data_IF_157177430804
#
_entry.id   IF_157177430804
#
_cell.length_a   1.000
_cell.length_b   1.000
_cell.length_c   1.000
_cell.angle_alpha   90.00
_cell.angle_beta   90.00
_cell.angle_gamma   90.00
#
_symmetry.space_group_name_H-M   'P 1'
#
loop_
_entity.id
_entity.type
_entity.pdbx_description
1 polymer ?
#
# COMPACT_ATOMS: atom_id res chain seq x y z
N UNK A 1 3.17 0.73 19.21
CA UNK A 1 1.89 1.70 18.99
C UNK A 1 1.73 1.70 17.64
N UNK A 2 0.92 1.49 16.59
CA UNK A 2 0.30 2.30 15.43
C UNK A 2 -0.10 3.54 14.79
N UNK A 3 0.07 4.27 14.22
CA UNK A 3 -0.15 5.33 14.34
C UNK A 3 -1.25 5.80 12.84
N UNK A 4 -2.18 5.58 12.89
CA UNK A 4 -3.24 5.33 11.76
C UNK A 4 -4.39 6.46 11.55
N UNK A 5 -3.60 7.45 10.20
CA UNK A 5 -4.58 8.14 9.46
C UNK A 5 -5.79 7.33 8.33
N UNK A 6 -6.78 8.01 8.36
CA UNK A 6 -7.58 7.94 7.63
C UNK A 6 -8.66 8.48 7.30
N UNK A 7 -8.34 9.33 5.94
CA UNK A 7 -9.69 9.69 5.03
C UNK A 7 -9.79 9.26 3.88
N UNK A 8 -11.15 9.84 3.11
CA UNK A 8 -11.93 9.62 1.78
C UNK A 8 -11.52 10.96 1.36
N UNK A 9 -11.51 12.24 2.06
CA UNK A 9 -11.37 13.68 1.58
C UNK A 9 -10.11 13.75 0.62
N UNK A 10 -10.11 14.08 -0.71
CA UNK A 10 -8.87 14.07 -1.61
C UNK A 10 -8.16 15.42 -1.28
N UNK A 11 -8.87 16.64 -0.44
CA UNK A 11 -8.30 17.54 0.33
C UNK A 11 -7.25 17.88 1.10
N UNK A 12 -7.26 16.54 1.94
CA UNK A 12 -6.71 16.13 2.82
C UNK A 12 -5.08 15.53 3.15
N UNK A 13 -5.37 15.09 1.30
CA UNK A 13 -3.93 14.11 1.32
C UNK A 13 -2.93 15.08 0.96
N UNK A 14 -2.96 16.55 0.52
CA UNK A 14 -1.72 16.62 0.71
C UNK A 14 -0.50 17.11 1.94
N UNK A 15 -1.19 17.24 2.81
CA UNK A 15 -0.63 17.84 3.98
C UNK A 15 -0.56 16.06 4.87
N UNK A 16 -1.32 15.03 4.67
CA UNK A 16 -0.73 13.76 5.14
C UNK A 16 0.26 13.12 4.13
N UNK A 17 0.36 13.40 2.89
CA UNK A 17 1.27 12.76 1.85
C UNK A 17 2.98 13.34 2.47
N UNK A 18 2.98 15.21 2.42
CA UNK A 18 4.16 16.05 2.52
C UNK A 18 4.23 15.25 4.26
N UNK A 19 3.36 14.85 5.36
CA UNK A 19 4.33 14.48 6.79
C UNK A 19 4.83 13.24 6.44
N UNK A 20 4.33 12.08 5.42
CA UNK A 20 4.72 10.73 5.06
C UNK A 20 6.10 11.44 4.71
N UNK A 21 6.47 12.06 3.77
CA UNK A 21 7.44 12.55 3.19
C UNK A 21 8.50 13.44 3.84
N UNK A 22 7.96 14.32 4.29
CA UNK A 22 8.97 15.58 4.64
C UNK A 22 9.78 15.76 6.14
N UNK A 23 8.63 14.70 7.19
CA UNK A 23 8.76 14.60 8.74
C UNK A 23 9.51 12.72 8.56
N UNK A 24 9.53 11.70 8.23
CA UNK A 24 10.17 10.77 8.76
C UNK A 24 10.50 10.24 7.02
N UNK A 25 10.08 10.44 6.17
CA UNK A 25 11.21 9.37 4.78
C UNK A 25 12.20 10.16 4.93
N UNK A 26 12.19 11.30 4.41
CA UNK A 26 13.20 11.83 3.99
C UNK A 26 14.62 12.52 5.38
N UNK A 27 13.60 12.21 6.52
CA UNK A 27 14.52 11.94 7.48
C UNK A 27 15.68 10.94 8.31
N UNK A 28 14.72 9.43 7.67
CA UNK A 28 15.47 8.41 7.43
C UNK A 28 16.53 8.35 6.93
N UNK A 29 17.03 7.12 7.51
CA UNK A 29 18.42 6.71 6.81
C UNK A 29 18.50 5.79 5.08
N UNK A 30 19.04 5.76 4.85
CA UNK A 30 18.96 5.98 2.99
C UNK A 30 18.42 4.33 2.60
N UNK A 31 18.92 3.48 3.31
CA UNK A 31 18.50 2.01 3.19
C UNK A 31 16.98 2.12 3.88
N UNK A 32 16.40 2.67 4.83
CA UNK A 32 15.36 2.80 5.17
C UNK A 32 14.11 3.66 4.32
N UNK A 33 14.46 4.64 3.34
CA UNK A 33 13.80 5.27 2.35
C UNK A 33 13.20 4.50 1.19
N UNK A 34 12.10 4.20 2.42
CA UNK A 34 10.59 2.93 1.56
C UNK A 34 9.55 3.31 2.35
N UNK A 35 8.46 3.11 0.99
CA UNK A 35 7.49 3.06 1.75
C UNK A 35 6.75 1.61 1.75
N UNK A 36 5.90 1.22 2.39
CA UNK A 36 4.95 0.11 2.67
C UNK A 36 3.83 0.38 1.19
N UNK A 37 3.55 -0.01 0.51
CA UNK A 37 1.96 0.30 -0.50
C UNK A 37 1.12 -1.28 -0.38
N UNK A 38 -0.32 -1.02 0.00
CA UNK A 38 -0.75 -2.07 -0.01
C UNK A 38 -2.12 -1.20 -0.73
N UNK A 39 -3.21 -2.15 -1.49
CA UNK A 39 -4.18 -1.53 -2.37
C UNK A 39 -5.22 -2.79 -2.34
N UNK A 40 -6.38 -2.48 -1.66
CA UNK A 40 -7.49 -2.75 -1.88
C UNK A 40 -8.16 -2.79 -2.96
N UNK A 41 -8.93 -3.69 -3.66
CA UNK A 41 -9.85 -3.53 -4.97
C UNK A 41 -11.23 -3.33 -4.46
N UNK A 42 -12.29 -3.23 -5.50
CA UNK A 42 -13.55 -2.58 -5.42
C UNK A 42 -14.04 -4.27 -5.83
N UNK A 43 -15.15 -4.13 -5.72
CA UNK A 43 -16.12 -5.64 -5.84
C UNK A 43 -16.21 -6.28 -7.14
N UNK A 44 -16.11 -5.30 -7.75
CA UNK A 44 -15.84 -6.14 -9.45
C UNK A 44 -14.35 -6.31 -9.74
N UNK A 45 -13.55 -6.02 -8.72
CA UNK A 45 -11.99 -6.27 -9.07
C UNK A 45 -11.32 -5.74 -9.96
N UNK A 46 -11.57 -4.27 -10.49
CA UNK A 46 -11.34 -3.51 -11.52
C UNK A 46 -10.97 -2.80 -10.70
N UNK A 47 -10.66 -1.91 -10.29
CA UNK A 47 -10.32 -0.74 -9.59
C UNK A 47 -9.68 -0.64 -8.42
N UNK A 48 -9.15 0.40 -7.86
CA UNK A 48 -8.54 0.33 -6.44
C UNK A 48 -9.46 1.12 -5.55
N UNK A 49 -9.95 0.07 -4.96
CA UNK A 49 -10.92 0.78 -3.64
C UNK A 49 -10.51 1.73 -2.27
N UNK A 50 -9.12 1.36 -1.96
CA UNK A 50 -8.51 1.79 -0.84
C UNK A 50 -6.94 1.84 -1.60
N UNK A 51 -5.97 2.55 -1.29
CA UNK A 51 -4.37 2.71 -0.88
C UNK A 51 -3.80 2.70 0.44
N UNK A 52 -3.00 2.15 0.65
CA UNK A 52 -2.58 2.22 2.27
C UNK A 52 -1.12 2.53 1.78
N UNK A 53 -0.23 3.44 2.34
CA UNK A 53 0.91 3.71 2.73
C UNK A 53 1.13 4.12 4.36
N UNK A 54 2.91 3.11 4.12
CA UNK A 54 3.30 2.65 5.79
C UNK A 54 4.41 3.28 5.63
N UNK A 55 4.73 3.96 6.83
CA UNK A 55 6.52 4.13 7.41
C UNK A 55 6.70 4.09 8.26
N UNK A 56 7.65 2.82 8.21
CA UNK A 56 7.60 2.13 9.69
C UNK A 56 5.97 1.61 10.37
N UNK A 57 5.54 2.82 11.51
CA UNK A 57 4.24 2.60 12.54
C UNK A 57 3.28 3.71 11.75
N UNK A 58 3.33 4.76 10.77
CA UNK A 58 2.56 5.48 10.26
C UNK A 58 1.99 4.88 9.54
N UNK A 59 1.04 5.24 9.12
CA UNK A 59 -0.06 4.32 8.39
C UNK A 59 -1.14 5.46 7.50
N UNK A 60 -0.98 5.20 6.52
CA UNK A 60 -2.22 6.25 5.70
C UNK A 60 -2.98 5.24 4.87
N UNK A 61 -4.29 5.49 4.96
CA UNK A 61 -5.40 4.97 4.75
C UNK A 61 -5.97 5.51 3.54
N UNK A 62 -6.29 5.90 2.78
CA UNK A 62 -7.13 6.77 1.56
C UNK A 62 -8.02 5.53 1.36
N UNK A 63 -9.15 5.81 1.11
CA UNK A 63 -10.33 5.21 0.68
C UNK A 63 -11.04 6.10 -0.65
N UNK A 64 -9.95 5.50 -1.42
CA UNK A 64 -10.14 6.43 -3.43
C UNK A 64 -11.61 6.02 -3.51
N UNK A 65 -12.62 4.76 -3.43
CA UNK A 65 -13.88 4.06 -3.99
C UNK A 65 -14.78 5.67 -4.12
N UNK A 66 -15.24 5.53 -2.24
CA UNK A 66 -15.77 6.98 -1.67
C UNK A 66 -15.09 8.22 -1.96
N UNK A 67 -14.00 8.57 -2.25
CA UNK A 67 -13.43 9.96 -2.82
C UNK A 67 -14.21 10.43 -3.57
N UNK A 68 -14.04 11.57 -4.39
CA UNK A 68 -14.24 12.39 -5.37
C UNK A 68 -13.44 12.01 -6.61
N UNK A 69 -12.36 11.05 -6.43
CA UNK A 69 -11.87 10.60 -7.39
C UNK A 69 -10.48 11.56 -7.81
N UNK A 70 -10.62 12.45 -7.54
CA UNK A 70 -9.60 13.43 -7.70
C UNK A 70 -8.29 14.05 -6.79
N UNK A 71 -7.26 13.34 -7.00
CA UNK A 71 -6.20 13.75 -5.91
C UNK A 71 -4.64 13.88 -7.05
N UNK A 72 -4.85 15.16 -7.69
CA UNK A 72 -3.36 15.17 -8.18
C UNK A 72 -2.07 15.06 -7.33
N UNK A 73 -2.30 15.23 -6.23
CA UNK A 73 -0.64 14.84 -5.21
C UNK A 73 -0.48 13.82 -5.14
N UNK A 74 -1.53 12.77 -4.48
CA UNK A 74 -1.47 11.55 -4.91
C UNK A 74 -0.72 10.30 -6.03
N UNK A 75 -1.18 11.00 -7.43
CA UNK A 75 -0.24 10.57 -8.13
C UNK A 75 0.93 11.14 -8.61
N UNK A 76 0.87 12.52 -8.12
CA UNK A 76 2.23 12.98 -8.65
C UNK A 76 3.29 12.42 -7.06
N UNK A 77 2.57 11.67 -5.75
CA UNK A 77 3.58 10.82 -4.87
C UNK A 77 3.88 10.61 -5.54
N UNK A 78 2.97 8.72 -6.20
CA UNK A 78 3.36 7.70 -6.18
C UNK A 78 4.39 7.76 -7.37
N UNK A 79 4.37 8.87 -8.17
CA UNK A 79 5.49 8.89 -9.50
C UNK A 79 6.57 9.57 -8.67
N UNK A 80 6.55 10.29 -7.66
CA UNK A 80 7.74 11.10 -7.36
C UNK A 80 9.37 10.07 -7.51
N UNK A 81 9.34 9.07 -7.48
CA UNK A 81 11.06 8.46 -7.72
C UNK A 81 10.67 7.58 -5.94
N UNK A 82 10.03 7.70 -5.22
CA UNK A 82 10.11 7.11 -3.72
C UNK A 82 10.27 5.22 -4.23
N UNK A 83 10.68 4.98 -3.64
CA UNK A 83 10.33 3.53 -3.52
C UNK A 83 9.26 2.62 -2.70
N UNK A 84 8.68 1.83 -3.46
CA UNK A 84 7.55 1.30 -2.13
C UNK A 84 8.11 0.03 -2.47
N UNK A 85 7.68 -0.95 -1.17
CA UNK A 85 7.80 -2.23 -1.58
C UNK A 85 6.21 -2.37 -1.24
N UNK A 86 5.80 -3.44 -1.78
CA UNK A 86 4.39 -4.38 -2.09
C UNK A 86 4.36 -5.99 -2.14
N UNK A 87 3.53 -6.36 -2.29
CA UNK A 87 3.15 -7.71 -2.50
C UNK A 87 1.96 -7.66 -4.20
N UNK A 88 2.67 -9.27 -4.76
CA UNK A 88 1.71 -9.19 -6.16
C UNK A 88 2.01 -7.87 -7.32
N UNK A 89 2.92 -7.29 -7.52
CA UNK A 89 3.29 -6.31 -8.13
C UNK A 89 2.92 -6.00 -9.57
N UNK A 90 2.70 -6.87 -10.17
CA UNK A 90 1.82 -7.05 -11.51
C UNK A 90 0.05 -6.95 -11.23
N UNK A 91 -0.31 -7.42 -10.74
CA UNK A 91 -2.10 -6.99 -10.33
C UNK A 91 -2.40 -5.24 -9.78
N UNK A 92 -1.40 -4.88 -8.98
CA UNK A 92 -1.42 -3.45 -8.27
C UNK A 92 -0.88 -2.67 -9.43
N UNK A 93 0.09 -2.77 -10.23
CA UNK A 93 0.05 -2.00 -12.04
C UNK A 93 -0.74 -1.70 -12.20
N UNK A 94 -1.24 -3.17 -12.75
CA UNK A 94 -3.11 -2.89 -14.20
C UNK A 94 -4.06 -2.12 -12.81
N UNK A 95 -3.86 -2.19 -11.83
CA UNK A 95 -5.02 -1.74 -11.00
C UNK A 95 -4.86 -0.20 -11.03
N UNK A 96 -3.56 -0.09 -10.13
CA UNK A 96 -2.83 1.71 -10.30
C UNK A 96 -3.64 2.20 -12.11
N UNK A 97 -2.94 1.42 -12.98
CA UNK A 97 -3.68 2.35 -14.26
C UNK A 97 -4.57 2.73 -14.36
N UNK A 98 -5.37 1.32 -14.43
CA UNK A 98 -7.24 1.21 -14.46
C UNK A 98 -7.92 3.01 -13.71
N UNK A 99 -7.45 2.74 -12.48
CA UNK A 99 -7.82 3.86 -11.35
C UNK A 99 -7.32 5.32 -11.38
N UNK A 100 -5.77 5.42 -11.49
CA UNK A 100 -5.41 6.39 -11.66
C UNK A 100 -4.92 7.03 -12.73
N UNK A 101 -4.52 6.10 -13.76
CA UNK A 101 -4.12 6.25 -15.00
C UNK A 101 -2.07 6.15 -15.16
N UNK A 102 -1.82 5.85 -14.22
CA UNK A 102 -0.06 6.15 -13.84
C UNK A 102 0.39 4.75 -13.69
N UNK A 103 1.27 4.96 -14.17
CA UNK A 103 2.35 3.51 -13.85
C UNK A 103 3.37 4.28 -12.63
N UNK A 104 3.66 3.53 -11.35
CA UNK A 104 4.97 3.82 -10.77
C UNK A 104 5.79 3.22 -11.25
N UNK A 105 7.29 3.97 -11.81
CA UNK A 105 8.69 3.57 -12.46
C UNK A 105 9.09 2.07 -11.84
N UNK A 106 9.39 1.58 -12.72
CA UNK A 106 9.57 -0.24 -12.33
C UNK A 106 10.52 -0.03 -11.06
N UNK A 107 11.94 1.01 -11.31
CA UNK A 107 12.86 0.75 -10.84
C UNK A 107 12.41 1.17 -8.91
N UNK A 108 11.38 2.18 -8.82
CA UNK A 108 11.13 2.53 -7.59
C UNK A 108 10.07 1.07 -6.72
N UNK A 109 9.72 0.25 -7.66
CA UNK A 109 8.71 -1.00 -6.66
C UNK A 109 9.92 -2.02 -6.46
N UNK A 110 9.90 -2.45 -5.52
CA UNK A 110 10.06 -3.72 -4.72
C UNK A 110 9.28 -5.23 -4.28
N UNK A 111 8.88 -5.80 -5.03
CA UNK A 111 8.08 -7.22 -4.89
C UNK A 111 8.57 -7.56 -3.69
N UNK A 112 8.64 -8.18 -2.35
CA UNK A 112 8.43 -8.72 -1.35
C UNK A 112 8.39 -10.33 -1.78
N UNK A 113 7.54 -10.56 -2.63
CA UNK A 113 7.75 -11.96 -2.73
C UNK A 113 8.68 -12.20 -3.92
N UNK A 114 9.58 -11.68 -4.43
CA UNK A 114 10.87 -12.22 -4.97
C UNK A 114 12.12 -11.63 -3.77
N UNK A 115 11.74 -11.16 -3.38
CA UNK A 115 12.84 -10.60 -2.02
C UNK A 115 13.20 -12.13 -0.93
N UNK A 116 11.59 -12.24 -0.53
CA UNK A 116 11.48 -13.28 0.06
C UNK A 116 11.50 -14.81 -0.55
N UNK A 117 11.76 -15.33 -1.63
CA UNK A 117 11.33 -16.25 -2.27
C UNK A 117 11.66 -17.45 -1.59
N UNK A 118 10.81 -18.07 -0.88
CA UNK A 118 10.90 -19.75 -0.23
C UNK A 118 10.14 -20.48 -1.09
N UNK A 119 11.30 -21.42 -1.38
CA UNK A 119 11.09 -22.59 -1.88
C UNK A 119 10.70 -22.84 -3.29
N UNK A 120 10.60 -21.68 -4.50
CA UNK A 120 9.77 -21.21 -5.41
C UNK A 120 8.34 -20.95 -5.33
N UNK A 121 7.73 -21.12 -4.25
CA UNK A 121 6.03 -21.07 -3.82
C UNK A 121 5.79 -19.54 -3.86
N UNK A 122 4.97 -19.07 -4.79
CA UNK A 122 4.41 -17.55 -4.07
C UNK A 122 4.08 -17.25 -3.18
N UNK A 123 4.78 -17.21 -2.03
CA UNK A 123 4.53 -16.40 -0.87
C UNK A 123 3.48 -15.63 -0.23
N UNK A 124 2.62 -15.94 0.48
CA UNK A 124 1.37 -14.89 0.72
C UNK A 124 2.08 -14.05 1.83
N UNK A 125 1.73 -12.96 2.03
CA UNK A 125 2.34 -11.60 2.74
C UNK A 125 2.04 -12.15 4.28
N UNK A 126 1.53 -12.92 4.73
CA UNK A 126 0.65 -13.91 5.77
C UNK A 126 1.83 -14.71 6.22
N UNK A 127 2.47 -15.49 5.50
CA UNK A 127 3.41 -16.35 5.13
C UNK A 127 4.80 -15.93 5.61
N UNK A 128 4.68 -14.67 4.70
CA UNK A 128 6.30 -13.69 4.78
C UNK A 128 6.02 -12.97 6.89
N UNK A 129 4.95 -12.60 7.37
CA UNK A 129 4.65 -11.80 8.59
C UNK A 129 5.48 -13.09 9.54
N UNK A 130 4.84 -14.23 9.53
CA UNK A 130 5.12 -15.38 10.04
C UNK A 130 6.73 -15.80 9.93
N UNK A 131 6.98 -16.16 9.17
CA UNK A 131 8.25 -16.31 9.19
C UNK A 131 9.34 -15.32 9.81
N UNK A 132 9.17 -14.23 8.89
CA UNK A 132 9.80 -12.60 9.34
C UNK A 132 9.73 -11.86 10.97
N UNK A 133 8.70 -12.01 11.23
CA UNK A 133 8.16 -11.36 12.04
C UNK A 133 7.46 -12.19 13.78
N UNK A 134 6.13 -12.77 13.77
CA UNK A 134 5.60 -12.96 14.93
C UNK A 134 5.15 -14.51 13.80
N UNK A 135 4.35 -15.43 14.61
CA UNK A 135 3.70 -16.59 14.40
C UNK A 135 2.13 -16.52 14.34
N UNK A 136 2.04 -15.31 15.01
CA UNK A 136 0.45 -15.20 15.91
C UNK A 136 -0.19 -14.36 14.49
N UNK A 137 0.39 -13.78 13.38
CA UNK A 137 0.06 -13.61 11.96
C UNK A 137 -0.03 -14.50 10.94
N UNK A 138 0.05 -15.64 11.55
CA UNK A 138 -0.63 -16.73 10.31
C UNK A 138 -2.24 -16.57 10.98
N UNK A 139 -2.64 -15.89 11.99
CA UNK A 139 -4.25 -16.30 12.22
C UNK A 139 -4.76 -14.92 11.97
N UNK A 140 -4.22 -14.22 11.79
CA UNK A 140 -5.05 -13.02 11.32
C UNK A 140 -5.99 -13.01 10.28
N UNK A 141 -5.82 -13.35 9.42
CA UNK A 141 -6.10 -13.46 7.77
C UNK A 141 -7.81 -14.73 7.96
N UNK A 142 -7.61 -15.40 8.87
CA UNK A 142 -8.46 -16.70 9.13
C UNK A 142 -9.81 -16.10 9.94
N UNK A 143 -9.20 -15.06 10.86
CA UNK A 143 -9.58 -14.57 11.87
C UNK A 143 -10.60 -13.19 11.14
N UNK A 144 -10.50 -12.86 10.17
CA UNK A 144 -11.02 -11.78 9.15
C UNK A 144 -12.51 -11.84 8.09
N UNK A 145 -13.53 -11.66 8.66
CA UNK A 145 -14.83 -12.19 8.16
C UNK A 145 -14.92 -12.11 7.17
N UNK A 146 -14.73 -13.59 5.97
CA UNK A 146 -14.86 -12.88 4.68
C UNK A 146 -15.77 -11.92 4.19
N UNK A 147 -17.06 -11.82 4.76
CA UNK A 147 -18.26 -10.93 3.94
C UNK A 147 -17.88 -9.12 4.61
N UNK A 148 -16.91 -9.15 4.94
CA UNK A 148 -15.95 -7.64 5.25
C UNK A 148 -15.07 -7.28 4.44
N UNK A 149 -15.03 -7.98 3.15
CA UNK A 149 -14.15 -8.02 2.20
C UNK A 149 -15.00 -7.21 0.89
N UNK A 150 -16.72 -6.86 1.02
CA UNK A 150 -17.56 -6.19 0.23
C UNK A 150 -17.57 -5.10 1.09
N UNK A 151 -17.20 -4.14 1.95
CA UNK A 151 -17.55 -2.69 2.55
C UNK A 151 -16.36 -2.02 1.77
N UNK A 152 -15.46 -2.18 1.20
CA UNK A 152 -14.28 -1.42 0.08
C UNK A 152 -15.14 -0.13 -0.18
N UNK A 153 -16.07 -0.87 -1.20
CA UNK A 153 -16.92 0.56 -2.49
C UNK A 153 -18.00 1.19 -1.48
#
# INVERSE_FOLDING_TARGET
>A
MIDVVYTNESREMPYFLEQLKERWLDAAMDHEKFLGLDLEYTADQRGVAVIQLCFTHHVLIFQWASSDKHCLELMDFLRSGITFATVDITNDKLKMRYSFGIEIPTGCLIDLQTVFRLRHVRTSMAHMAVAMIDEEYGDMKTNFPKSQHKLWD
#
